data_IF_640317662833
#
_entry.id   IF_640317662833
#
_cell.length_a   1.000
_cell.length_b   1.000
_cell.length_c   1.000
_cell.angle_alpha   90.00
_cell.angle_beta   90.00
_cell.angle_gamma   90.00
#
_symmetry.space_group_name_H-M   'P 1'
#
loop_
_entity.id
_entity.type
_entity.pdbx_description
1 polymer ?
#
# COMPACT_ATOMS: atom_id res chain seq x y z
N UNK A 1 -13.34 48.98 18.03
CA UNK A 1 -12.07 49.26 18.12
C UNK A 1 -11.47 48.05 17.25
N UNK A 2 -11.16 47.96 15.86
CA UNK A 2 -10.76 47.27 14.67
C UNK A 2 -9.49 46.44 15.10
N UNK A 3 -9.33 45.69 15.84
CA UNK A 3 -7.59 44.68 15.56
C UNK A 3 -7.95 43.86 14.25
N UNK A 4 -7.30 44.48 13.46
CA UNK A 4 -6.66 43.84 12.16
C UNK A 4 -5.15 42.85 12.78
N UNK A 5 -5.26 41.61 12.73
CA UNK A 5 -4.48 40.54 13.30
C UNK A 5 -3.38 40.66 11.98
N UNK A 6 -2.67 41.01 11.32
CA UNK A 6 -1.31 40.74 10.28
C UNK A 6 -1.83 39.44 9.86
N UNK A 7 -1.62 39.23 8.23
CA UNK A 7 -1.82 38.20 7.62
C UNK A 7 -0.16 36.83 8.14
N UNK A 8 0.00 36.39 9.16
CA UNK A 8 0.80 35.98 9.85
C UNK A 8 0.63 34.81 10.58
N UNK A 9 -0.55 34.15 11.04
CA UNK A 9 -0.91 32.89 11.75
C UNK A 9 -1.60 31.84 11.03
N UNK A 10 -1.36 31.45 9.37
CA UNK A 10 -1.49 30.45 9.04
C UNK A 10 -0.29 29.65 8.79
N UNK A 11 0.24 29.53 10.21
CA UNK A 11 1.51 28.24 9.95
C UNK A 11 0.21 27.02 10.51
N UNK A 12 1.00 26.28 9.44
CA UNK A 12 0.78 24.57 8.50
C UNK A 12 0.57 23.90 10.53
N UNK A 13 1.26 24.22 11.19
CA UNK A 13 2.02 23.62 12.36
C UNK A 13 0.57 23.10 13.85
N UNK A 14 -0.35 23.95 13.70
CA UNK A 14 -1.74 24.12 14.83
C UNK A 14 -2.48 23.57 14.34
N UNK A 15 -3.09 22.14 14.06
CA UNK A 15 -3.46 21.45 14.24
C UNK A 15 -5.50 21.22 14.04
N UNK A 16 -5.82 21.71 13.01
CA UNK A 16 -6.77 21.27 12.03
C UNK A 16 -6.10 20.68 11.02
N UNK A 17 -5.42 19.32 11.08
CA UNK A 17 -5.09 18.60 9.66
C UNK A 17 -7.13 18.37 9.10
N UNK A 18 -7.45 18.55 8.66
CA UNK A 18 -8.63 17.71 7.76
C UNK A 18 -8.50 16.38 7.21
N UNK A 19 -6.90 15.66 7.59
CA UNK A 19 -6.16 14.53 7.19
C UNK A 19 -6.88 13.40 7.90
N UNK A 20 -8.06 13.54 8.50
CA UNK A 20 -9.13 12.16 8.81
C UNK A 20 -9.84 11.66 7.82
N UNK A 21 -10.38 12.82 6.40
CA UNK A 21 -10.87 12.06 5.36
C UNK A 21 -9.60 11.34 4.66
N UNK A 22 -8.64 11.63 4.21
CA UNK A 22 -7.22 11.40 3.15
C UNK A 22 -6.99 9.82 3.81
N UNK A 23 -6.96 9.35 4.77
CA UNK A 23 -6.45 8.24 4.93
C UNK A 23 -7.45 6.92 4.37
N UNK A 24 -8.29 7.50 3.44
CA UNK A 24 -9.69 6.27 2.74
C UNK A 24 -8.74 6.52 1.36
N UNK A 25 -8.08 7.30 0.92
CA UNK A 25 -7.18 7.16 -0.27
C UNK A 25 -6.12 6.57 -0.31
N UNK A 26 -5.40 6.27 0.24
CA UNK A 26 -4.35 5.66 0.77
C UNK A 26 -4.43 3.92 0.82
N UNK A 27 -5.67 3.75 0.68
CA UNK A 27 -6.19 2.51 0.91
C UNK A 27 -5.75 1.07 -0.70
N UNK A 28 -5.22 0.32 -0.66
CA UNK A 28 -4.77 -0.16 -1.70
C UNK A 28 -6.10 -0.78 -2.23
N UNK A 29 -5.93 -1.10 -4.09
CA UNK A 29 -7.45 -2.14 -4.17
C UNK A 29 -8.05 -2.79 -3.60
N UNK A 30 -7.05 -4.09 -2.94
CA UNK A 30 -7.24 -5.02 -2.57
C UNK A 30 -7.70 -5.19 -0.89
N UNK A 31 -7.33 -3.86 -0.28
CA UNK A 31 -7.38 -3.38 0.82
C UNK A 31 -9.29 -3.02 0.76
N UNK A 32 -9.65 -2.31 -0.48
CA UNK A 32 -10.70 -1.68 -0.19
C UNK A 32 -12.08 -3.02 -0.75
N UNK A 33 -11.64 -3.89 -1.60
CA UNK A 33 -12.14 -4.77 -2.28
C UNK A 33 -12.87 -5.13 -0.47
N UNK A 34 -11.75 -5.72 0.03
CA UNK A 34 -11.41 -6.92 1.36
C UNK A 34 -12.81 -6.39 2.48
N UNK A 35 -12.95 -4.78 2.25
CA UNK A 35 -13.32 -4.12 3.43
C UNK A 35 -15.28 -3.98 2.90
N UNK A 36 -14.90 -4.24 1.62
CA UNK A 36 -16.89 -4.18 1.10
C UNK A 36 -17.38 -5.39 1.59
N UNK A 37 -16.09 -6.60 0.89
CA UNK A 37 -16.47 -7.75 1.51
C UNK A 37 -17.40 -8.15 2.97
N UNK A 38 -16.74 -7.30 3.73
CA UNK A 38 -16.70 -7.53 5.65
C UNK A 38 -18.18 -6.65 5.77
N UNK A 39 -18.53 -5.35 5.22
CA UNK A 39 -19.17 -4.35 5.47
C UNK A 39 -20.33 -5.42 4.63
N UNK A 40 -20.56 -5.92 3.64
CA UNK A 40 -22.00 -6.24 2.79
C UNK A 40 -22.26 -7.73 3.83
N UNK A 41 -20.91 -8.79 3.92
CA UNK A 41 -21.26 -9.58 5.34
C UNK A 41 -22.17 -9.35 6.40
N UNK A 42 -21.35 -8.54 7.55
CA UNK A 42 -22.28 -7.86 8.78
C UNK A 42 -23.69 -7.43 8.67
N UNK A 43 -23.36 -6.32 7.38
CA UNK A 43 -24.80 -6.05 6.70
C UNK A 43 -26.08 -7.24 6.71
N UNK A 44 -25.39 -8.23 6.19
CA UNK A 44 -26.46 -9.74 5.57
C UNK A 44 -27.12 -10.88 6.93
N UNK A 45 -25.67 -10.42 7.73
CA UNK A 45 -26.20 -10.63 9.50
C UNK A 45 -27.10 -9.97 10.28
N UNK A 46 -27.26 -8.64 9.52
CA UNK A 46 -28.15 -7.72 10.59
C UNK A 46 -27.19 -6.98 11.50
N UNK A 47 -26.07 -7.06 12.03
CA UNK A 47 -25.36 -6.71 12.56
C UNK A 47 -24.26 -7.22 13.23
N UNK A 48 -23.26 -6.39 13.78
CA UNK A 48 -22.14 -6.81 14.66
C UNK A 48 -22.29 -7.95 15.90
N UNK A 49 -23.49 -7.83 16.67
CA UNK A 49 -24.20 -8.66 17.92
C UNK A 49 -24.42 -10.30 17.75
N UNK A 50 -25.03 -10.25 15.84
CA UNK A 50 -25.42 -11.58 15.52
C UNK A 50 -24.40 -12.04 15.07
N UNK A 51 -22.80 -11.49 14.77
CA UNK A 51 -21.92 -12.10 14.44
C UNK A 51 -21.34 -13.58 15.51
N UNK A 52 -21.46 -14.47 14.94
CA UNK A 52 -20.75 -15.85 15.78
C UNK A 52 -18.84 -16.19 15.01
N UNK A 53 -18.44 -16.01 15.91
CA UNK A 53 -17.11 -16.24 15.91
C UNK A 53 -16.42 -17.62 16.05
N UNK A 54 -16.62 -18.55 14.47
CA UNK A 54 -16.12 -19.46 13.99
C UNK A 54 -14.63 -19.75 14.38
N UNK A 55 -14.12 -21.03 15.49
CA UNK A 55 -13.05 -21.45 15.40
C UNK A 55 -11.91 -21.30 14.48
N UNK A 56 -12.36 -21.03 13.07
CA UNK A 56 -11.76 -20.68 11.76
C UNK A 56 -11.09 -19.17 11.58
N UNK A 57 -12.26 -18.92 12.42
CA UNK A 57 -11.93 -17.12 12.59
C UNK A 57 -10.83 -17.04 13.50
N UNK A 58 -10.54 -17.75 14.54
CA UNK A 58 -9.53 -17.61 15.60
C UNK A 58 -8.11 -17.66 14.95
N UNK A 59 -8.22 -19.03 14.02
CA UNK A 59 -6.88 -19.58 13.38
C UNK A 59 -6.51 -18.98 12.42
N UNK A 60 -7.70 -17.88 11.94
CA UNK A 60 -7.21 -17.20 10.47
C UNK A 60 -6.53 -15.77 11.14
N UNK A 61 -6.82 -15.16 12.52
CA UNK A 61 -6.52 -14.39 13.38
C UNK A 61 -4.90 -14.32 13.82
N UNK A 62 -4.87 -16.08 14.16
CA UNK A 62 -3.44 -15.94 14.91
C UNK A 62 -2.43 -16.21 13.81
N UNK A 63 -2.71 -16.59 12.75
CA UNK A 63 -2.19 -16.76 11.67
C UNK A 63 -1.57 -15.38 10.85
N UNK A 64 -2.65 -14.25 10.95
CA UNK A 64 -2.91 -13.31 9.82
C UNK A 64 -1.32 -12.67 9.94
N UNK A 65 -0.57 -12.60 11.62
CA UNK A 65 0.36 -12.25 11.84
C UNK A 65 1.17 -12.68 10.64
N UNK A 66 1.89 -13.81 10.71
CA UNK A 66 2.66 -14.69 10.39
C UNK A 66 2.44 -14.94 8.71
N UNK A 67 1.28 -14.55 8.16
CA UNK A 67 1.19 -14.10 6.78
C UNK A 67 1.21 -12.68 6.47
N UNK A 68 0.84 -11.69 6.82
CA UNK A 68 1.89 -10.12 6.87
C UNK A 68 3.02 -10.58 7.04
N UNK A 69 4.26 -11.17 7.50
CA UNK A 69 5.60 -10.67 7.48
C UNK A 69 6.09 -12.12 6.47
N UNK A 70 5.16 -12.86 5.87
CA UNK A 70 5.77 -13.67 5.02
C UNK A 70 5.70 -12.42 3.52
N UNK A 71 4.33 -11.93 3.56
CA UNK A 71 4.20 -10.75 2.61
C UNK A 71 5.00 -9.51 2.77
N UNK A 72 5.30 -8.61 3.56
CA UNK A 72 6.32 -8.00 3.79
C UNK A 72 8.13 -8.95 2.96
N UNK A 73 8.37 -10.06 3.45
CA UNK A 73 9.53 -10.77 2.59
C UNK A 73 9.75 -11.11 1.23
N UNK A 74 8.32 -11.48 0.94
CA UNK A 74 7.96 -12.10 -0.08
C UNK A 74 7.95 -10.15 -1.26
N UNK A 75 7.87 -9.56 -0.80
CA UNK A 75 7.64 -7.83 -1.30
C UNK A 75 9.34 -7.20 -1.33
N UNK A 76 10.11 -7.57 -0.28
CA UNK A 76 11.39 -7.59 -0.65
C UNK A 76 12.44 -8.23 -1.60
N UNK A 77 11.99 -9.47 -1.65
CA UNK A 77 12.75 -10.74 -2.87
C UNK A 77 11.78 -10.26 -3.75
N UNK A 78 10.84 -9.78 -4.55
CA UNK A 78 10.34 -8.99 -5.92
C UNK A 78 11.43 -7.60 -5.93
N UNK A 79 11.59 -7.09 -5.36
CA UNK A 79 12.19 -5.38 -5.30
C UNK A 79 13.76 -6.04 -5.84
N UNK A 80 14.45 -7.16 -4.91
CA UNK A 80 15.65 -7.29 -5.02
C UNK A 80 15.68 -8.16 -6.64
N UNK A 81 14.94 -8.61 -6.52
CA UNK A 81 14.39 -9.37 -8.60
C UNK A 81 14.70 -8.27 -9.16
N UNK A 82 13.50 -7.61 -9.36
CA UNK A 82 13.56 -6.39 -9.98
C UNK A 82 14.60 -5.26 -10.69
N UNK A 83 15.36 -5.49 -9.29
CA UNK A 83 16.21 -4.49 -9.01
C UNK A 83 17.40 -5.37 -10.33
N UNK A 84 17.68 -6.67 -10.04
CA UNK A 84 18.74 -7.43 -10.59
C UNK A 84 18.21 -8.01 -12.20
N UNK A 85 17.01 -7.76 -12.26
CA UNK A 85 17.06 -7.98 -13.73
C UNK A 85 16.84 -6.43 -14.94
N UNK A 86 16.66 -5.69 -13.77
CA UNK A 86 16.71 -4.35 -14.80
C UNK A 86 18.22 -3.70 -14.67
N UNK A 87 19.40 -4.08 -13.91
CA UNK A 87 20.52 -4.50 -14.39
C UNK A 87 21.11 -5.13 -15.67
N UNK A 88 20.22 -6.71 -15.36
CA UNK A 88 20.81 -7.80 -16.72
C UNK A 88 20.35 -6.91 -17.80
N UNK A 89 19.43 -6.88 -17.55
CA UNK A 89 19.06 -5.68 -19.29
C UNK A 89 19.77 -4.97 -19.87
N UNK A 90 19.80 -3.69 -18.58
CA UNK A 90 20.68 -2.86 -19.80
C UNK A 90 21.70 -3.34 -19.70
N UNK A 91 22.80 -4.06 -19.50
CA UNK A 91 23.94 -4.71 -19.59
C UNK A 91 24.00 -5.46 -20.51
N UNK A 92 22.86 -6.39 -21.49
CA UNK A 92 22.38 -6.95 -22.28
C UNK A 92 22.14 -6.00 -23.52
N UNK A 93 21.47 -5.11 -22.76
CA UNK A 93 21.46 -4.18 -24.10
C UNK A 93 22.62 -3.17 -24.61
N UNK A 94 23.77 -2.58 -23.69
CA UNK A 94 24.47 -2.45 -23.82
C UNK A 94 25.89 -3.18 -24.66
N UNK A 95 25.88 -4.55 -24.48
CA UNK A 95 26.33 -5.71 -25.25
C UNK A 95 26.30 -5.45 -26.63
N UNK A 96 24.79 -5.76 -26.52
CA UNK A 96 24.24 -5.65 -28.27
C UNK A 96 24.46 -4.34 -28.87
N UNK A 97 24.32 -3.26 -28.27
CA UNK A 97 24.78 -2.27 -29.04
C UNK A 97 26.39 -1.95 -29.15
N UNK A 98 27.12 -2.26 -28.40
CA UNK A 98 29.11 -2.71 -28.60
C UNK A 98 29.13 -3.45 -30.07
N UNK A 99 28.44 -4.89 -30.39
CA UNK A 99 28.47 -5.55 -30.83
C UNK A 99 28.08 -5.13 -32.32
N UNK A 100 26.86 -4.27 -32.42
CA UNK A 100 26.68 -3.40 -33.78
C UNK A 100 27.65 -2.21 -34.25
N UNK A 101 28.33 -1.91 -33.11
CA UNK A 101 29.37 -1.36 -33.19
C UNK A 101 30.67 -1.52 -34.11
N UNK A 102 31.00 -2.52 -33.41
CA UNK A 102 31.82 -3.43 -33.90
C UNK A 102 31.87 -4.53 -35.25
N UNK A 103 30.63 -4.08 -36.13
CA UNK A 103 30.12 -4.97 -37.28
C UNK A 103 30.09 -4.01 -38.06
N UNK A 104 30.12 -2.58 -37.78
CA UNK A 104 30.48 -1.43 -38.52
C UNK A 104 31.76 -1.39 -39.34
N UNK A 105 31.80 -1.35 -40.94
CA UNK A 105 32.94 -1.49 -41.55
C UNK A 105 34.00 -0.10 -41.01
#
# INVERSE_FOLDING_TARGET
MLLILSHGQSGVERGFSFNAKILTENMQDKSIINRRHIVHHVHLIGGVDKFEVTPQCLQYASAARIKYRQYLDDQKKEDAKSTVDSKRKYIGDELTDCKKKKKMP
#
